data_IF_093868334441
#
_entry.id   IF_093868334441
#
_cell.length_a   1.000
_cell.length_b   1.000
_cell.length_c   1.000
_cell.angle_alpha   90.00
_cell.angle_beta   90.00
_cell.angle_gamma   90.00
#
_symmetry.space_group_name_H-M   'P 1'
#
loop_
_entity.id
_entity.type
_entity.pdbx_description
1 polymer ?
#
# COMPACT_ATOMS: atom_id res chain seq x y z
N UNK A 1 19.26 -36.22 8.27
CA UNK A 1 18.00 -35.48 9.11
C UNK A 1 17.94 -34.11 8.96
N UNK A 2 16.99 -33.54 8.45
CA UNK A 2 16.57 -32.39 8.04
C UNK A 2 15.57 -32.61 9.42
N UNK A 3 15.80 -31.62 10.34
CA UNK A 3 14.91 -31.36 11.80
C UNK A 3 13.81 -30.50 11.11
N UNK A 4 12.46 -30.84 11.21
CA UNK A 4 11.32 -29.97 10.83
C UNK A 4 11.48 -29.01 12.01
N UNK A 5 11.88 -28.34 11.92
CA UNK A 5 11.98 -26.66 12.97
C UNK A 5 10.48 -26.33 13.01
N UNK A 6 9.48 -27.38 13.91
CA UNK A 6 8.37 -26.58 13.54
C UNK A 6 8.39 -24.90 13.82
N UNK A 7 7.71 -24.66 13.36
CA UNK A 7 7.89 -22.91 12.37
C UNK A 7 7.22 -22.32 14.33
N UNK A 8 6.92 -21.89 15.31
CA UNK A 8 6.82 -21.76 16.27
C UNK A 8 5.08 -21.10 16.62
N UNK A 9 4.24 -21.74 17.14
CA UNK A 9 2.65 -21.16 17.10
C UNK A 9 2.67 -19.95 16.95
N UNK A 10 2.36 -19.15 15.87
CA UNK A 10 2.67 -17.97 15.67
C UNK A 10 1.34 -17.26 16.33
N UNK A 11 0.64 -16.90 17.52
CA UNK A 11 -0.39 -16.43 18.02
C UNK A 11 -0.45 -14.96 17.97
N UNK A 12 -1.94 -15.10 16.44
CA UNK A 12 -1.67 -13.07 16.17
C UNK A 12 -2.66 -12.45 17.16
N UNK A 13 -2.83 -11.53 17.57
CA UNK A 13 -3.87 -10.75 18.49
C UNK A 13 -4.28 -9.51 17.43
N UNK A 14 -5.35 -9.29 16.80
CA UNK A 14 -5.65 -7.94 16.27
C UNK A 14 -6.69 -7.28 17.03
N UNK A 15 -6.38 -5.50 17.18
CA UNK A 15 -7.09 -4.61 17.16
C UNK A 15 -7.71 -4.01 16.12
N UNK A 16 -8.76 -4.08 15.86
CA UNK A 16 -9.37 -3.76 14.41
C UNK A 16 -9.23 -2.07 14.50
N UNK A 17 -8.89 -1.46 14.03
CA UNK A 17 -8.45 0.10 13.20
C UNK A 17 -10.11 0.87 13.11
N UNK A 18 -10.98 -0.14 12.09
CA UNK A 18 -12.41 0.08 11.70
C UNK A 18 -12.58 -1.30 11.38
N UNK A 19 -13.87 -1.80 11.19
CA UNK A 19 -14.74 -2.47 10.34
C UNK A 19 -15.73 -2.07 9.79
N UNK A 20 -15.35 -2.83 8.51
CA UNK A 20 -15.64 -2.30 7.51
C UNK A 20 -16.56 -3.15 6.21
N UNK A 21 -17.71 -3.38 5.49
CA UNK A 21 -17.87 -4.34 4.41
C UNK A 21 -17.03 -4.43 3.73
N UNK A 22 -16.11 -3.44 2.79
CA UNK A 22 -15.05 -3.75 2.16
C UNK A 22 -14.43 -2.69 2.45
N UNK A 23 -13.12 -2.71 1.23
CA UNK A 23 -12.21 -1.59 1.62
C UNK A 23 -12.21 -0.17 0.54
N UNK A 24 -11.81 0.55 1.37
CA UNK A 24 -11.83 2.31 0.93
C UNK A 24 -11.93 2.47 -0.13
N UNK A 25 -10.99 1.80 -1.42
CA UNK A 25 -11.35 2.37 -2.46
C UNK A 25 -12.22 1.69 -3.13
N UNK A 26 -13.25 1.12 -2.97
CA UNK A 26 -14.41 1.35 -3.07
C UNK A 26 -15.78 2.08 -3.24
N UNK A 27 -16.43 2.15 -4.36
CA UNK A 27 -17.03 3.82 -4.48
C UNK A 27 -18.42 3.80 -3.19
N UNK A 28 -18.06 2.59 -2.66
CA UNK A 28 -19.17 2.86 -1.15
C UNK A 28 -18.78 2.02 -0.11
N UNK A 29 -18.86 2.33 1.15
CA UNK A 29 -18.16 1.41 2.12
C UNK A 29 -19.30 2.12 3.52
N UNK A 30 -19.73 0.86 3.94
CA UNK A 30 -20.22 1.10 5.30
C UNK A 30 -19.50 0.32 6.56
N UNK A 31 -19.60 0.84 7.50
CA UNK A 31 -18.92 0.39 8.66
C UNK A 31 -18.38 1.05 10.16
N UNK A 32 -17.88 1.10 10.78
CA UNK A 32 -17.27 1.83 11.65
C UNK A 32 -15.87 1.71 11.73
N UNK A 33 -15.26 3.39 12.65
CA UNK A 33 -13.95 3.51 12.96
C UNK A 33 -14.07 3.53 14.41
N UNK A 34 -12.89 2.64 14.44
CA UNK A 34 -12.59 2.34 16.36
C UNK A 34 -11.85 3.55 16.74
N UNK A 35 -11.75 4.10 18.21
CA UNK A 35 -11.79 5.70 18.30
C UNK A 35 -10.64 5.10 18.98
N UNK A 36 -9.51 6.38 19.36
CA UNK A 36 -8.09 6.28 19.85
C UNK A 36 -8.20 5.67 21.20
N UNK A 37 -10.09 5.81 22.08
CA UNK A 37 -10.03 5.69 23.55
C UNK A 37 -10.42 4.11 23.57
N UNK A 38 -11.27 3.71 22.47
CA UNK A 38 -11.21 2.41 22.16
C UNK A 38 -10.23 1.74 22.14
N UNK A 39 -9.28 1.79 21.04
CA UNK A 39 -8.01 1.26 20.82
C UNK A 39 -7.39 0.75 22.63
N UNK A 40 -7.06 2.32 22.78
CA UNK A 40 -6.24 2.68 24.10
C UNK A 40 -7.16 1.58 25.29
N UNK A 41 -8.22 1.26 25.51
CA UNK A 41 -9.09 0.50 26.63
C UNK A 41 -9.02 -0.58 26.20
N UNK A 42 -8.80 -0.88 24.99
CA UNK A 42 -8.49 -3.05 24.47
C UNK A 42 -6.80 -3.45 24.73
N UNK A 43 -6.00 -2.48 24.52
CA UNK A 43 -4.58 -2.41 25.16
C UNK A 43 -4.53 -2.70 26.29
N UNK A 44 -5.15 -1.70 27.36
CA UNK A 44 -5.47 -1.98 28.66
C UNK A 44 -6.11 -3.17 29.15
N UNK A 45 -7.07 -3.29 28.53
CA UNK A 45 -7.61 -5.05 29.26
C UNK A 45 -6.52 -5.97 28.77
N UNK A 46 -5.85 -5.76 27.76
CA UNK A 46 -5.01 -6.59 27.52
C UNK A 46 -3.46 -6.71 28.79
N UNK A 47 -3.03 -5.64 29.03
CA UNK A 47 -2.14 -5.36 30.08
C UNK A 47 -2.45 -5.56 31.14
N UNK A 48 -3.52 -5.51 31.57
CA UNK A 48 -4.90 -6.16 33.07
C UNK A 48 -4.69 -7.65 32.79
N UNK A 49 -4.90 -8.00 31.85
CA UNK A 49 -4.92 -9.51 31.44
C UNK A 49 -3.49 -10.41 31.56
N UNK A 50 -2.54 -9.53 31.44
CA UNK A 50 -1.10 -9.82 31.13
C UNK A 50 -0.75 -10.71 29.79
N UNK A 51 -1.27 -10.22 28.79
CA UNK A 51 -2.00 -10.61 27.57
C UNK A 51 -0.64 -9.70 26.40
N UNK A 52 -0.07 -8.79 27.25
CA UNK A 52 0.57 -7.49 26.27
C UNK A 52 2.12 -8.05 26.05
N UNK A 53 2.61 -9.07 26.37
CA UNK A 53 4.00 -9.63 25.98
C UNK A 53 4.45 -10.22 24.06
N UNK A 54 4.00 -9.26 23.72
CA UNK A 54 4.72 -9.17 22.05
C UNK A 54 5.85 -9.15 21.63
N UNK A 55 6.23 -10.70 21.13
CA UNK A 55 7.36 -10.39 20.13
C UNK A 55 7.09 -9.13 18.89
N UNK A 56 6.56 -9.36 18.12
CA UNK A 56 6.72 -8.80 17.16
C UNK A 56 4.82 -7.31 17.00
N UNK A 57 5.02 -6.03 17.08
CA UNK A 57 3.96 -5.42 16.41
C UNK A 57 3.82 -5.11 15.27
N UNK A 58 2.63 -5.50 14.38
CA UNK A 58 2.41 -4.38 12.68
C UNK A 58 1.51 -3.91 13.07
N UNK A 59 1.75 -2.43 12.46
CA UNK A 59 0.49 -1.85 12.22
C UNK A 59 0.81 -1.12 11.13
N UNK A 60 -0.70 -1.51 10.53
CA UNK A 60 -0.68 -0.57 9.17
C UNK A 60 -2.35 0.63 9.11
N UNK A 61 -2.81 1.15 8.18
CA UNK A 61 -3.76 1.52 7.85
C UNK A 61 -4.84 1.90 9.74
N UNK A 62 -4.65 3.24 9.57
CA UNK A 62 -5.38 4.45 10.90
C UNK A 62 -6.35 5.24 10.05
N UNK A 63 -7.36 5.23 11.21
CA UNK A 63 -8.74 6.13 10.74
C UNK A 63 -8.66 7.63 10.83
N UNK A 64 -7.67 8.00 12.11
CA UNK A 64 -7.17 9.45 12.22
C UNK A 64 -6.19 9.58 12.45
N UNK A 65 -5.24 10.61 12.76
CA UNK A 65 -3.94 11.46 13.94
C UNK A 65 -4.52 10.50 15.06
N UNK A 66 -5.55 10.73 15.20
CA UNK A 66 -5.04 10.82 17.07
C UNK A 66 -5.26 8.55 17.44
N UNK A 67 -5.68 8.19 16.27
CA UNK A 67 -5.36 6.54 16.16
C UNK A 67 -3.65 6.47 16.04
N UNK A 68 -3.27 7.43 15.02
CA UNK A 68 -1.73 7.21 14.94
C UNK A 68 -0.67 7.49 16.06
N UNK A 69 -1.55 8.60 17.00
CA UNK A 69 -1.13 8.65 18.14
C UNK A 69 -1.10 7.45 19.30
N UNK A 70 -2.67 6.73 19.17
CA UNK A 70 -2.59 5.77 20.11
C UNK A 70 -2.02 4.20 19.72
N UNK A 71 -1.25 4.03 18.74
CA UNK A 71 -0.98 3.10 18.40
C UNK A 71 0.60 3.42 18.53
N UNK A 72 1.28 4.43 18.83
CA UNK A 72 2.40 5.17 19.03
C UNK A 72 2.59 5.25 20.70
N UNK A 73 1.75 5.52 21.39
CA UNK A 73 1.78 4.87 22.28
C UNK A 73 1.72 3.44 22.48
N UNK A 74 0.72 2.42 22.52
CA UNK A 74 1.27 0.99 22.73
C UNK A 74 2.41 0.81 21.72
N UNK A 75 2.79 1.13 21.05
CA UNK A 75 4.31 0.13 20.41
C UNK A 75 5.30 1.18 21.57
N UNK A 76 5.26 2.19 21.91
CA UNK A 76 6.24 2.60 23.34
C UNK A 76 5.97 1.74 24.11
N UNK A 77 5.42 1.40 24.96
CA UNK A 77 4.85 0.67 26.19
C UNK A 77 5.78 -0.86 25.77
N UNK A 78 5.23 -1.28 25.12
CA UNK A 78 5.96 -2.80 24.48
C UNK A 78 7.18 -2.42 24.24
N UNK A 79 7.59 -1.98 23.49
CA UNK A 79 9.34 -1.09 23.32
C UNK A 79 10.41 -1.37 24.74
N UNK A 80 9.25 -0.43 25.27
CA UNK A 80 9.91 0.07 26.49
C UNK A 80 9.86 -1.59 27.68
N UNK A 81 8.55 -2.61 27.71
CA UNK A 81 8.70 -3.52 28.59
C UNK A 81 9.68 -4.77 27.69
N UNK A 82 10.31 -4.22 26.46
CA UNK A 82 11.44 -5.53 25.78
C UNK A 82 12.51 -4.85 26.13
N UNK A 83 12.79 -3.54 26.74
CA UNK A 83 14.25 -3.48 26.79
C UNK A 83 15.49 -3.60 27.74
N UNK A 84 14.71 -4.52 28.27
CA UNK A 84 15.58 -5.83 29.44
C UNK A 84 16.30 -6.98 28.40
N UNK A 85 15.44 -7.07 27.29
CA UNK A 85 16.02 -8.13 26.22
C UNK A 85 16.22 -7.54 24.90
N UNK A 86 17.11 -6.99 24.69
CA UNK A 86 17.66 -6.42 23.56
C UNK A 86 17.09 -7.53 22.04
N UNK A 87 17.03 -7.59 21.10
CA UNK A 87 16.09 -8.50 20.26
C UNK A 87 14.96 -9.16 20.36
N UNK A 88 14.19 -9.32 21.20
CA UNK A 88 12.69 -9.88 21.75
C UNK A 88 11.57 -8.93 21.30
N UNK A 89 11.61 -7.77 20.64
CA UNK A 89 11.06 -6.81 19.96
C UNK A 89 11.02 -6.23 18.76
N UNK A 90 10.07 -6.30 18.27
CA UNK A 90 10.37 -5.73 16.56
C UNK A 90 8.54 -5.17 15.84
N UNK A 91 9.05 -4.10 15.60
CA UNK A 91 7.91 -3.12 15.41
C UNK A 91 8.11 -2.95 13.90
N UNK A 92 6.75 -3.74 13.33
CA UNK A 92 6.89 -3.51 11.76
C UNK A 92 5.65 -2.11 11.27
N UNK A 93 5.95 -0.89 11.54
CA UNK A 93 5.19 -0.12 10.74
C UNK A 93 4.68 0.53 9.18
N UNK A 94 3.91 -0.56 8.43
CA UNK A 94 3.43 0.15 7.61
C UNK A 94 2.11 1.38 7.12
N UNK A 95 2.90 2.14 6.47
CA UNK A 95 2.40 3.79 7.02
C UNK A 95 1.84 4.30 5.62
N UNK A 96 0.42 3.55 5.74
CA UNK A 96 -0.44 3.84 4.80
C UNK A 96 -1.46 4.75 4.86
N UNK A 97 -0.98 5.63 3.93
CA UNK A 97 -1.46 7.49 3.90
C UNK A 97 -2.22 7.47 2.73
N UNK A 98 -1.56 6.76 1.64
CA UNK A 98 -1.80 7.06 0.00
C UNK A 98 -1.30 6.61 -1.09
N UNK A 99 -1.56 6.50 -2.22
CA UNK A 99 -0.99 6.14 -3.64
C UNK A 99 -1.26 6.74 -5.15
N UNK A 100 -0.91 6.50 -5.67
CA UNK A 100 -0.92 7.32 -7.35
C UNK A 100 -0.70 8.79 -7.17
N UNK A 101 0.03 9.22 -6.36
CA UNK A 101 0.03 10.24 -5.81
C UNK A 101 -0.81 11.18 -5.22
N UNK A 102 -2.00 10.65 -4.34
CA UNK A 102 -2.66 10.61 -3.27
C UNK A 102 -2.85 10.64 -2.20
N UNK A 103 -2.95 11.12 -1.08
CA UNK A 103 -3.18 11.22 -0.05
C UNK A 103 -4.93 10.34 0.55
N UNK A 104 -5.15 9.27 0.80
CA UNK A 104 -6.18 9.38 0.94
C UNK A 104 -6.99 8.90 2.57
N UNK A 105 -5.66 9.86 3.41
CA UNK A 105 -6.07 9.64 4.87
C UNK A 105 -5.88 11.34 4.64
N UNK A 106 -6.53 12.17 6.00
CA UNK A 106 -6.29 13.80 5.98
C UNK A 106 -4.94 14.08 6.20
N UNK A 107 -4.46 14.81 6.02
CA UNK A 107 -3.45 15.79 6.15
C UNK A 107 -2.56 15.72 7.35
N UNK A 108 -3.52 15.96 8.22
CA UNK A 108 -2.85 16.31 9.24
C UNK A 108 -2.58 14.62 10.29
N UNK A 109 -2.58 13.50 9.81
CA UNK A 109 -2.02 12.26 9.92
C UNK A 109 -0.69 11.80 9.55
N UNK A 110 0.26 12.93 8.87
CA UNK A 110 1.26 12.95 7.83
C UNK A 110 2.71 13.14 9.02
N UNK A 111 2.58 14.69 10.12
CA UNK A 111 3.02 14.56 11.23
C UNK A 111 3.07 13.42 11.81
N UNK A 112 2.20 12.83 12.66
CA UNK A 112 2.19 11.81 13.30
C UNK A 112 2.73 10.54 12.74
N UNK A 113 2.83 10.11 11.65
CA UNK A 113 3.41 8.92 10.89
C UNK A 113 4.83 9.32 11.22
N UNK A 114 5.13 10.43 10.63
CA UNK A 114 6.59 11.06 10.79
C UNK A 114 7.62 10.64 12.33
N UNK A 115 6.15 10.95 13.40
CA UNK A 115 6.88 10.98 14.38
C UNK A 115 7.07 9.49 14.68
N UNK A 116 6.36 8.60 14.22
CA UNK A 116 6.69 6.83 14.94
C UNK A 116 7.55 6.42 13.71
N UNK A 117 8.42 6.74 12.76
CA UNK A 117 9.23 6.10 12.05
C UNK A 117 10.32 6.15 12.70
N UNK A 118 11.26 6.42 14.22
CA UNK A 118 12.11 6.39 14.86
C UNK A 118 11.84 5.21 16.17
N UNK A 119 10.58 5.04 16.38
CA UNK A 119 9.78 3.97 17.19
C UNK A 119 9.98 2.66 16.17
N UNK A 120 9.91 2.28 15.06
CA UNK A 120 9.51 1.38 14.03
C UNK A 120 10.83 0.91 14.18
N UNK A 121 11.34 -0.48 13.40
CA UNK A 121 11.95 -1.22 13.64
C UNK A 121 12.44 -1.80 11.93
N UNK A 122 11.56 -2.13 11.18
CA UNK A 122 11.06 -1.83 9.63
C UNK A 122 9.69 -1.36 9.22
N UNK A 123 10.26 -0.18 8.20
CA UNK A 123 8.42 0.41 7.42
C UNK A 123 8.66 -0.54 5.92
N UNK A 124 7.39 0.02 5.50
CA UNK A 124 6.40 -1.25 4.56
C UNK A 124 6.42 0.19 3.32
N UNK A 125 6.60 1.34 3.30
CA UNK A 125 5.63 2.57 1.92
C UNK A 125 5.94 1.64 0.81
N UNK A 126 4.64 2.07 0.45
CA UNK A 126 4.81 2.42 -1.37
C UNK A 126 5.20 3.70 -1.63
N UNK A 127 5.63 3.83 -2.77
CA UNK A 127 6.76 4.86 -3.36
C UNK A 127 6.66 6.13 -2.59
N UNK A 128 4.65 6.44 -3.15
CA UNK A 128 3.93 8.06 -2.86
C UNK A 128 4.34 8.35 -1.59
N UNK A 129 4.32 7.03 -0.54
CA UNK A 129 4.24 7.42 0.82
C UNK A 129 5.74 7.25 1.38
N UNK A 130 6.80 6.82 0.43
CA UNK A 130 8.11 7.00 0.71
C UNK A 130 8.51 8.81 0.30
N UNK A 131 8.30 8.94 -1.00
CA UNK A 131 7.84 10.69 -1.14
C UNK A 131 7.63 11.43 0.17
N UNK A 132 6.58 11.30 0.39
CA UNK A 132 6.17 12.02 1.73
C UNK A 132 6.60 11.58 2.96
N UNK A 133 7.12 10.69 3.22
CA UNK A 133 7.87 10.47 4.43
C UNK A 133 9.40 11.02 4.50
N UNK A 134 9.78 10.93 3.35
CA UNK A 134 11.06 11.26 2.93
C UNK A 134 11.35 13.09 2.39
N UNK A 135 10.58 13.63 2.77
CA UNK A 135 10.31 15.10 2.01
C UNK A 135 10.93 14.95 0.35
N UNK A 136 11.29 13.75 -0.45
CA UNK A 136 12.49 13.66 -1.57
C UNK A 136 11.47 13.13 -2.92
N UNK A 137 11.06 13.56 -4.09
CA UNK A 137 10.09 13.33 -4.49
C UNK A 137 11.19 12.15 -5.46
N UNK A 138 10.86 10.78 -5.91
CA UNK A 138 11.71 9.78 -6.37
C UNK A 138 11.14 9.82 -8.22
N UNK A 139 12.31 10.12 -8.59
CA UNK A 139 12.07 9.46 -10.14
C UNK A 139 13.12 8.87 -10.99
N UNK A 140 13.92 7.65 -9.87
CA UNK A 140 14.65 7.13 -10.49
C UNK A 140 15.30 6.22 -9.20
N UNK A 141 16.47 5.01 -9.63
CA UNK A 141 17.11 4.78 -8.61
C UNK A 141 17.72 5.31 -7.24
N UNK A 142 18.25 6.61 -7.73
CA UNK A 142 19.20 7.68 -7.41
C UNK A 142 18.52 8.49 -6.19
N UNK A 143 17.41 8.81 -6.75
CA UNK A 143 16.48 9.81 -5.69
C UNK A 143 16.20 8.54 -5.04
N UNK A 144 15.13 7.53 -5.20
CA UNK A 144 15.52 6.31 -4.13
C UNK A 144 16.15 6.46 -3.26
N UNK A 145 17.62 6.00 -3.37
CA UNK A 145 18.48 5.83 -2.61
C UNK A 145 18.78 7.38 -1.83
N UNK A 146 18.34 7.94 -2.44
CA UNK A 146 18.43 9.55 -1.25
C UNK A 146 17.44 9.44 -0.15
N UNK A 147 16.16 9.24 -0.86
CA UNK A 147 15.33 9.18 0.31
C UNK A 147 15.32 7.98 1.19
N UNK A 148 15.91 6.96 0.89
CA UNK A 148 15.95 5.58 1.75
C UNK A 148 17.26 6.01 2.95
N UNK A 149 18.14 7.06 2.38
CA UNK A 149 19.09 7.62 2.98
C UNK A 149 18.66 8.51 4.54
N UNK A 150 18.17 9.20 3.61
CA UNK A 150 16.72 10.24 4.47
C UNK A 150 15.92 9.33 5.87
N UNK A 151 15.29 8.61 4.63
CA UNK A 151 14.53 7.56 5.99
C UNK A 151 15.57 6.76 7.05
N UNK A 152 16.57 6.38 6.23
CA UNK A 152 17.87 5.58 7.68
C UNK A 152 17.99 6.94 8.50
N UNK A 153 18.80 8.25 8.28
CA UNK A 153 19.85 9.10 8.46
C UNK A 153 18.71 10.20 9.48
N UNK A 154 17.71 10.46 8.93
CA UNK A 154 16.67 11.52 10.01
C UNK A 154 16.03 11.09 10.63
N UNK A 155 15.32 9.65 10.49
CA UNK A 155 14.92 8.95 11.47
C UNK A 155 14.81 7.97 12.87
N UNK A 156 16.19 7.60 12.21
CA UNK A 156 16.58 6.22 12.47
C UNK A 156 15.85 5.14 12.42
N UNK A 157 15.19 4.93 11.20
CA UNK A 157 14.60 3.67 10.72
C UNK A 157 15.82 2.64 10.42
N UNK A 158 15.89 1.26 10.87
CA UNK A 158 17.25 0.27 10.66
C UNK A 158 16.72 -0.49 9.33
N UNK A 159 15.00 -0.73 9.24
CA UNK A 159 14.63 -1.36 7.83
C UNK A 159 13.62 -0.57 7.17
N UNK A 160 13.88 -1.03 5.95
CA UNK A 160 12.78 -0.29 4.91
C UNK A 160 12.93 -1.25 4.00
N UNK A 161 11.38 -1.19 3.07
CA UNK A 161 11.18 -1.81 2.04
C UNK A 161 10.06 -1.31 1.50
N UNK A 162 10.31 -1.07 0.32
CA UNK A 162 9.40 -0.28 -0.90
C UNK A 162 8.58 -1.15 -1.11
N UNK A 163 7.48 -1.27 -1.34
CA UNK A 163 6.73 -2.24 -1.74
C UNK A 163 6.06 -2.36 -3.04
N UNK A 164 6.20 -1.57 -3.91
CA UNK A 164 6.14 -1.29 -5.28
C UNK A 164 6.59 0.20 -5.71
N UNK A 165 7.37 -0.69 -6.94
CA UNK A 165 8.00 0.59 -8.02
C UNK A 165 7.78 0.57 -9.26
N UNK A 166 7.04 1.36 -9.89
CA UNK A 166 7.32 0.86 -11.52
C UNK A 166 8.44 1.67 -12.37
N UNK A 167 9.71 0.71 -12.98
CA UNK A 167 10.53 0.88 -13.37
C UNK A 167 10.39 0.49 -14.54
N UNK A 168 11.28 1.70 -15.66
CA UNK A 168 11.12 2.15 -17.61
C UNK A 168 12.50 1.02 -17.40
N UNK A 169 12.91 0.88 -18.44
CA UNK A 169 14.49 -0.10 -19.02
C UNK A 169 15.18 0.49 -18.33
N UNK A 170 14.99 1.64 -18.59
CA UNK A 170 16.49 3.01 -18.22
C UNK A 170 16.67 3.39 -16.46
N UNK A 171 15.60 2.53 -15.63
CA UNK A 171 15.39 2.57 -14.23
C UNK A 171 14.61 4.02 -13.34
N UNK A 172 13.97 4.49 -14.62
CA UNK A 172 13.17 5.63 -14.11
C UNK A 172 11.80 5.07 -13.33
N UNK A 173 11.55 5.39 -12.58
CA UNK A 173 10.22 5.87 -11.88
C UNK A 173 8.66 6.37 -12.77
N UNK A 174 7.90 5.24 -13.08
CA UNK A 174 6.56 5.76 -13.94
C UNK A 174 5.93 6.98 -12.49
N UNK A 175 6.01 8.19 -12.56
CA UNK A 175 5.60 9.45 -12.17
C UNK A 175 3.84 8.62 -11.33
N UNK A 176 3.99 8.26 -10.17
CA UNK A 176 2.48 7.79 -9.69
C UNK A 176 1.47 8.90 -9.52
N UNK A 177 2.12 10.22 -9.61
CA UNK A 177 1.27 11.74 -10.32
C UNK A 177 0.62 11.08 -11.86
N UNK A 178 -0.69 10.79 -12.12
CA UNK A 178 -1.12 10.87 -13.27
C UNK A 178 -1.04 12.05 -14.12
N UNK A 179 -0.87 12.38 -15.32
CA UNK A 179 -0.75 13.60 -15.98
C UNK A 179 -2.23 14.40 -16.27
N UNK A 180 -2.49 14.93 -15.44
CA UNK A 180 -3.96 15.57 -15.75
C UNK A 180 -4.35 16.18 -17.26
N UNK A 181 -5.41 15.45 -17.52
CA UNK A 181 -5.58 15.58 -18.97
C UNK A 181 -6.07 17.11 -19.26
N UNK A 182 -5.14 17.75 -20.14
CA UNK A 182 -5.26 18.98 -20.77
C UNK A 182 -6.84 19.65 -20.50
N UNK A 183 -7.04 20.36 -19.94
CA UNK A 183 -8.65 21.27 -19.94
C UNK A 183 -8.56 21.75 -21.38
N UNK A 184 -9.46 21.07 -22.70
CA UNK A 184 -10.25 21.39 -24.12
C UNK A 184 -10.07 22.81 -23.97
N UNK A 185 -9.43 23.84 -24.43
CA UNK A 185 -10.46 25.27 -24.75
C UNK A 185 -11.96 25.07 -24.83
N UNK A 186 -11.93 26.21 -23.26
CA UNK A 186 -13.18 26.56 -23.94
C UNK A 186 -13.58 27.74 -24.79
N UNK A 187 -14.49 27.49 -25.82
CA UNK A 187 -15.06 28.57 -26.39
C UNK A 187 -15.04 29.64 -25.73
N UNK A 188 -14.90 30.91 -26.08
CA UNK A 188 -15.14 32.37 -25.17
C UNK A 188 -16.75 33.21 -26.09
N UNK A 189 -17.21 33.59 -25.11
CA UNK A 189 -18.05 35.01 -24.97
C UNK A 189 -19.46 34.32 -25.64
N UNK A 190 -20.37 35.10 -25.32
CA UNK A 190 -21.09 36.03 -25.65
C UNK A 190 -21.93 36.51 -24.16
N UNK A 191 -21.91 37.76 -23.78
CA UNK A 191 -22.81 38.29 -23.15
C UNK A 191 -23.98 39.22 -23.15
N UNK A 192 -25.11 38.72 -22.28
CA UNK A 192 -26.01 39.75 -21.83
C UNK A 192 -27.14 39.42 -21.07
N UNK A 193 -27.88 40.44 -20.56
CA UNK A 193 -29.29 39.95 -20.04
C UNK A 193 -29.76 39.68 -18.32
N UNK A 194 -29.38 40.46 -17.55
CA UNK A 194 -29.93 41.05 -16.60
C UNK A 194 -31.01 40.16 -15.73
N UNK A 195 -30.88 40.36 -13.99
CA UNK A 195 -32.38 39.93 -13.38
C UNK A 195 -32.21 38.85 -12.94
N UNK A 196 -31.74 38.70 -11.48
CA UNK A 196 -32.61 37.97 -10.50
C UNK A 196 -33.82 38.67 -10.40
N UNK A 197 -35.01 37.99 -9.56
CA UNK A 197 -34.48 37.65 -8.16
C UNK A 197 -35.99 36.18 -7.74
N UNK A 198 -36.18 35.93 -6.47
CA UNK A 198 -36.87 35.19 -5.75
C UNK A 198 -37.04 33.93 -5.66
N UNK A 199 -37.55 33.04 -4.38
CA UNK A 199 -38.08 32.04 -4.32
C UNK A 199 -37.66 30.72 -4.28
N UNK A 200 -37.78 30.05 -3.04
CA UNK A 200 -37.60 28.70 -2.70
C UNK A 200 -39.06 28.24 -2.68
N UNK A 201 -39.79 26.97 -2.62
CA UNK A 201 -40.33 26.04 -1.10
C UNK A 201 -39.81 25.12 -0.96
N UNK A 202 -39.88 24.88 0.36
CA UNK A 202 -40.13 23.28 0.91
C UNK A 202 -40.94 22.21 0.92
N UNK A 203 -40.86 21.61 0.45
CA UNK A 203 -41.78 20.41 1.11
C UNK A 203 -41.35 19.73 1.92
N UNK A 204 -41.51 19.15 3.30
CA UNK A 204 -41.37 18.03 3.69
C UNK A 204 -42.25 16.94 4.07
N UNK A 205 -41.88 15.80 4.79
CA UNK A 205 -42.47 14.11 3.55
C UNK A 205 -44.11 14.45 4.95
N UNK A 206 -44.30 13.29 4.20
CA UNK A 206 -45.51 12.19 4.83
C UNK A 206 -46.20 11.47 3.75
N UNK A 207 -45.93 9.89 3.63
CA UNK A 207 -46.49 8.95 3.25
C UNK A 207 -46.12 7.64 3.71
N UNK A 208 -46.44 6.84 5.08
CA UNK A 208 -46.09 5.68 5.05
C UNK A 208 -47.34 4.95 4.51
N UNK A 209 -46.54 3.59 3.49
CA UNK A 209 -47.53 2.14 3.20
C UNK A 209 -47.03 1.05 3.87
N UNK A 210 -47.51 0.41 3.66
CA UNK A 210 -46.86 -1.53 4.16
C UNK A 210 -47.18 -2.23 2.84
N UNK A 211 -45.84 -3.12 3.66
CA UNK A 211 -45.68 -4.44 2.07
C UNK A 211 -47.58 -5.29 2.09
N UNK A 212 -46.79 -5.99 0.84
CA UNK A 212 -46.99 -7.51 0.21
C UNK A 212 -47.06 -7.99 -0.92
N UNK A 213 -45.91 -8.94 -0.85
CA UNK A 213 -46.18 -9.74 -2.46
C UNK A 213 -46.76 -10.47 -2.70
N UNK A 214 -46.93 -11.10 -3.89
CA UNK A 214 -47.53 -12.04 -4.79
C UNK A 214 -46.65 -12.65 -5.62
N UNK A 215 -46.02 -13.76 -5.77
CA UNK A 215 -45.44 -13.94 -7.44
C UNK A 215 -46.23 -15.13 -8.12
N UNK A 216 -46.30 -14.31 -10.01
CA UNK A 216 -46.81 -15.53 -10.73
C UNK A 216 -45.97 -15.63 -12.25
N UNK A 217 -45.42 -16.32 -12.46
CA UNK A 217 -44.61 -16.49 -13.76
C UNK A 217 -45.64 -17.34 -14.83
N UNK A 218 -45.54 -16.30 -16.04
CA UNK A 218 -45.53 -16.31 -17.32
C UNK A 218 -44.47 -16.30 -18.31
N UNK A 219 -44.41 -17.41 -19.26
CA UNK A 219 -42.95 -18.03 -20.50
C UNK A 219 -42.92 -17.40 -21.15
N UNK A 220 -41.66 -17.31 -21.67
CA UNK A 220 -41.02 -17.52 -22.96
C UNK A 220 -41.84 -16.74 -24.38
N UNK A 221 -40.66 -15.45 -25.20
CA UNK A 221 -40.68 -15.83 -26.44
C UNK A 221 -39.51 -15.45 -26.60
N UNK A 222 -38.35 -15.95 -28.17
CA UNK A 222 -37.38 -15.73 -28.28
C UNK A 222 -37.70 -15.41 -29.65
N UNK A 223 -37.05 -13.93 -30.34
CA UNK A 223 -37.21 -13.51 -31.51
C UNK A 223 -36.39 -12.83 -32.10
N UNK A 224 -34.97 -13.16 -32.90
CA UNK A 224 -34.19 -12.65 -33.54
C UNK A 224 -34.54 -12.88 -35.13
N UNK A 225 -33.97 -12.02 -36.47
CA UNK A 225 -33.55 -10.63 -36.39
C UNK A 225 -34.54 -11.13 -38.19
N UNK A 226 -33.83 -9.85 -39.14
CA UNK A 226 -34.14 -9.82 -40.70
C UNK A 226 -35.25 -9.10 -40.93
N UNK A 227 -35.62 -8.37 -41.91
CA UNK A 227 -34.73 -7.82 -42.94
C UNK A 227 -34.63 -6.63 -42.69
N UNK A 228 -34.04 -5.59 -44.16
CA UNK A 228 -33.91 -5.23 -45.54
C UNK A 228 -33.15 -4.64 -45.95
N UNK A 229 -32.35 -4.53 -47.09
CA UNK A 229 -31.79 -3.62 -47.97
C UNK A 229 -32.78 -3.22 -49.03
N UNK A 230 -32.60 -2.05 -49.66
CA UNK A 230 -32.56 -1.69 -51.64
C UNK A 230 -31.38 -1.24 -51.19
N UNK A 231 -30.60 -1.64 -53.08
CA UNK A 231 -29.36 -1.24 -53.61
C UNK A 231 -29.70 0.01 -54.77
N UNK A 232 -28.85 0.46 -55.05
CA UNK A 232 -28.82 1.75 -56.14
C UNK A 232 -27.45 1.66 -56.75
N UNK A 233 -27.69 1.50 -57.98
CA UNK A 233 -26.23 1.75 -58.86
C UNK A 233 -24.96 2.59 -59.12
N UNK A 234 -24.02 1.73 -59.64
CA UNK A 234 -22.81 2.22 -59.39
C UNK A 234 -22.05 3.15 -60.40
N UNK A 235 -21.33 4.30 -60.47
CA UNK A 235 -20.17 5.29 -61.61
C UNK A 235 -19.14 4.91 -61.03
N UNK A 236 -17.82 5.28 -62.06
CA UNK A 236 -16.60 4.87 -61.61
C UNK A 236 -15.47 5.58 -61.19
N UNK A 237 -14.47 5.29 -60.64
CA UNK A 237 -13.20 6.10 -60.75
C UNK A 237 -13.02 7.14 -60.42
N UNK A 238 -12.42 7.67 -58.87
CA UNK A 238 -11.28 8.21 -58.73
C UNK A 238 -10.23 7.57 -57.63
N UNK A 239 -9.07 7.73 -57.77
CA UNK A 239 -8.66 6.85 -57.08
C UNK A 239 -8.09 7.46 -55.57
N UNK A 240 -7.96 6.41 -54.87
CA UNK A 240 -7.86 6.84 -52.93
C UNK A 240 -6.20 7.35 -53.21
N UNK A 241 -6.06 8.72 -52.43
CA UNK A 241 -4.49 8.34 -51.95
C UNK A 241 -4.47 7.13 -51.62
N UNK A 242 -2.61 6.91 -51.51
CA UNK A 242 -2.59 5.77 -50.58
C UNK A 242 -2.34 6.19 -49.09
N UNK A 243 -2.90 6.00 -47.88
CA UNK A 243 -3.05 6.13 -46.86
C UNK A 243 -1.85 6.54 -46.59
N UNK A 244 -1.99 7.75 -45.58
CA UNK A 244 -0.54 8.43 -44.72
C UNK A 244 0.61 7.48 -44.03
N UNK A 245 1.71 7.34 -44.10
CA UNK A 245 2.65 6.35 -43.36
C UNK A 245 1.64 5.95 -41.82
N UNK A 246 1.75 4.96 -41.82
CA UNK A 246 1.44 4.84 -40.22
C UNK A 246 2.90 5.33 -39.77
N UNK A 247 2.19 5.93 -38.65
CA UNK A 247 3.01 6.60 -37.84
C UNK A 247 3.05 5.16 -36.92
N UNK A 248 4.61 5.30 -36.38
CA UNK A 248 4.69 3.80 -35.62
C UNK A 248 3.71 4.14 -34.11
N UNK A 249 3.08 3.39 -34.00
CA UNK A 249 2.20 3.43 -32.63
C UNK A 249 3.48 3.05 -31.46
N UNK A 250 3.66 3.80 -30.61
CA UNK A 250 5.21 3.55 -29.68
C UNK A 250 4.44 2.13 -29.22
N UNK A 251 5.49 1.14 -29.17
CA UNK A 251 5.61 0.26 -28.75
C UNK A 251 5.38 -0.15 -27.52
N UNK A 252 3.99 -0.31 -27.03
CA UNK A 252 3.40 -0.42 -25.72
C UNK A 252 4.57 -1.09 -24.59
N UNK A 253 4.71 0.17 -23.53
CA UNK A 253 6.41 -0.07 -22.96
C UNK A 253 5.33 -0.77 -21.57
N UNK A 254 4.19 -1.80 -21.68
CA UNK A 254 3.90 -2.49 -20.62
C UNK A 254 5.35 -3.01 -20.03
N UNK A 255 4.95 -2.21 -18.79
CA UNK A 255 5.36 -2.82 -17.46
C UNK A 255 5.53 -4.10 -17.13
N UNK A 256 6.63 -4.99 -17.34
CA UNK A 256 6.45 -6.55 -16.97
C UNK A 256 6.68 -7.30 -15.35
N UNK A 257 7.17 -5.83 -14.95
CA UNK A 257 7.80 -6.54 -13.59
C UNK A 257 7.60 -4.89 -12.52
N UNK A 258 7.06 -5.46 -11.29
CA UNK A 258 6.87 -4.39 -10.08
C UNK A 258 8.29 -4.92 -9.77
N UNK A 259 9.17 -3.86 -9.33
CA UNK A 259 10.29 -3.83 -8.53
C UNK A 259 9.83 -3.34 -6.87
N UNK A 260 10.82 -4.46 -5.94
CA UNK A 260 10.77 -4.42 -4.82
C UNK A 260 12.37 -3.86 -4.52
N UNK A 261 12.57 -2.81 -3.76
CA UNK A 261 13.64 -2.30 -3.21
C UNK A 261 13.91 -2.21 -1.15
N UNK A 262 14.65 -3.01 -1.31
CA UNK A 262 14.64 -3.07 0.40
C UNK A 262 16.01 -2.46 0.61
N UNK A 263 16.17 -2.33 1.80
CA UNK A 263 17.50 -1.65 2.74
C UNK A 263 17.39 -2.24 4.00
N UNK A 264 18.63 -2.19 4.44
CA UNK A 264 18.94 -2.66 5.98
C UNK A 264 20.38 -1.56 5.96
N UNK A 265 19.65 -0.25 7.29
CA UNK A 265 20.96 0.53 7.08
C UNK A 265 22.31 -0.04 8.19
N UNK A 266 23.36 0.39 7.30
CA UNK A 266 24.67 0.30 8.51
C UNK A 266 24.36 0.64 10.05
N UNK A 267 25.68 0.66 11.03
CA UNK A 267 25.75 1.91 12.12
C UNK A 267 25.86 2.47 11.80
N UNK A 268 26.70 3.41 10.68
CA UNK A 268 26.38 4.75 10.55
C UNK A 268 25.18 5.58 9.68
N UNK A 269 24.29 4.58 9.45
CA UNK A 269 22.78 5.10 8.70
C UNK A 269 23.08 5.11 7.05
N UNK A 270 24.19 4.61 6.57
CA UNK A 270 24.17 4.53 5.25
C UNK A 270 23.02 3.16 4.59
N UNK A 271 22.49 3.41 3.31
CA UNK A 271 21.49 1.98 2.86
C UNK A 271 22.71 1.15 2.67
N UNK A 272 22.54 -0.25 2.67
CA UNK A 272 22.43 -1.02 1.90
C UNK A 272 21.29 -1.85 1.05
N UNK A 273 21.30 -1.37 -0.47
CA UNK A 273 20.26 -1.80 -0.83
C UNK A 273 20.14 -3.21 -1.42
N UNK A 274 19.07 -3.79 -1.38
CA UNK A 274 18.88 -5.10 -2.52
C UNK A 274 17.59 -4.95 -3.75
N UNK A 275 17.35 -5.58 -4.36
CA UNK A 275 16.64 -5.01 -5.79
C UNK A 275 15.95 -6.78 -5.64
N UNK A 276 14.88 -6.95 -5.89
CA UNK A 276 13.87 -7.95 -6.10
C UNK A 276 12.74 -7.11 -7.07
N UNK A 277 12.90 -8.03 -8.51
CA UNK A 277 11.23 -7.63 -9.34
C UNK A 277 10.57 -8.99 -9.93
N UNK A 278 9.39 -8.77 -9.42
CA UNK A 278 8.22 -10.15 -9.50
C UNK A 278 7.68 -9.48 -11.02
N UNK A 279 6.64 -10.30 -11.61
CA UNK A 279 5.90 -10.10 -12.55
C UNK A 279 5.03 -9.60 -11.87
N UNK A 280 4.34 -8.40 -13.00
CA UNK A 280 2.92 -7.98 -12.85
C UNK A 280 2.37 -8.60 -12.71
N UNK A 281 0.84 -8.87 -11.75
CA UNK A 281 -0.10 -9.50 -12.06
C UNK A 281 -1.07 -8.33 -12.71
N UNK A 282 -2.06 -8.71 -13.76
CA UNK A 282 -2.87 -7.58 -14.41
C UNK A 282 -4.46 -7.24 -13.61
N UNK A 283 -4.15 -7.62 -12.31
CA UNK A 283 -4.97 -7.62 -11.29
C UNK A 283 -4.77 -6.51 -9.97
N UNK A 284 -5.81 -6.07 -9.68
CA UNK A 284 -5.50 -4.74 -8.73
C UNK A 284 -6.14 -5.18 -7.47
N UNK A 285 -5.49 -6.05 -6.45
CA UNK A 285 -5.49 -6.29 -5.23
C UNK A 285 -5.21 -4.85 -3.99
N UNK A 286 -6.50 -4.28 -3.79
CA UNK A 286 -6.54 -3.24 -2.70
C UNK A 286 -6.79 -3.31 -1.43
N UNK A 287 -5.45 -2.56 -0.77
CA UNK A 287 -4.97 -3.16 0.62
C UNK A 287 -3.83 -4.39 1.15
N UNK A 288 -3.10 -4.56 0.28
CA UNK A 288 -1.94 -6.04 0.12
C UNK A 288 -0.70 -5.75 1.15
N UNK A 289 -0.45 -4.43 1.81
CA UNK A 289 0.25 -3.77 2.81
C UNK A 289 0.38 -4.98 4.16
N UNK A 290 -0.73 -5.13 4.25
CA UNK A 290 -0.82 -6.17 5.54
C UNK A 290 -0.58 -7.65 5.72
N UNK A 291 -0.93 -8.11 4.06
CA UNK A 291 -0.46 -9.66 3.67
C UNK A 291 1.21 -9.56 3.11
N UNK A 292 1.46 -8.36 2.54
CA UNK A 292 2.94 -8.29 2.92
C UNK A 292 3.85 -8.73 4.05
N UNK A 293 3.75 -7.60 4.81
CA UNK A 293 3.56 -7.66 6.46
C UNK A 293 3.54 -8.90 6.96
N UNK A 294 2.70 -9.73 6.75
CA UNK A 294 2.66 -10.93 7.23
C UNK A 294 2.87 -12.17 6.73
N UNK A 295 3.74 -11.99 5.36
CA UNK A 295 4.35 -13.01 4.78
C UNK A 295 5.51 -12.94 4.59
N UNK A 296 6.23 -11.72 4.91
CA UNK A 296 7.39 -11.22 5.12
C UNK A 296 8.41 -11.52 6.68
N UNK A 297 7.30 -10.95 7.72
CA UNK A 297 7.76 -11.16 9.07
C UNK A 297 8.40 -12.46 9.43
N UNK A 298 7.39 -13.53 9.18
CA UNK A 298 8.00 -15.41 9.68
C UNK A 298 9.27 -15.43 8.68
N UNK A 299 9.45 -14.94 7.46
CA UNK A 299 11.13 -15.41 6.40
C UNK A 299 11.66 -14.32 7.31
N UNK A 300 11.39 -12.96 7.89
CA UNK A 300 12.46 -12.70 8.39
C UNK A 300 12.86 -13.02 9.88
N UNK A 301 11.88 -13.75 10.72
CA UNK A 301 12.25 -14.42 11.81
C UNK A 301 13.32 -15.57 11.17
N UNK A 302 13.30 -15.73 10.25
CA UNK A 302 13.64 -17.57 10.22
C UNK A 302 14.97 -16.88 9.43
N UNK A 303 15.18 -15.83 8.44
CA UNK A 303 16.30 -15.66 8.09
C UNK A 303 17.30 -15.13 9.07
N UNK A 304 16.97 -14.50 10.06
CA UNK A 304 17.21 -13.43 11.24
C UNK A 304 18.30 -15.02 11.93
N UNK A 305 16.65 -15.74 12.41
CA UNK A 305 17.76 -17.39 12.71
C UNK A 305 18.79 -18.06 12.03
N UNK A 306 18.91 -18.15 10.81
CA UNK A 306 19.65 -19.02 9.89
C UNK A 306 20.70 -17.77 9.88
N UNK A 307 20.90 -16.71 9.96
CA UNK A 307 21.75 -16.03 10.25
C UNK A 307 22.77 -15.82 11.33
N UNK A 308 22.33 -16.64 12.24
CA UNK A 308 22.86 -16.27 13.64
C UNK A 308 23.71 -17.51 13.24
N UNK A 309 25.05 -17.23 14.18
CA UNK A 309 26.17 -17.81 14.89
C UNK A 309 26.45 -18.10 16.28
N UNK A 310 27.38 -19.29 16.44
CA UNK A 310 27.59 -19.24 18.43
C UNK A 310 28.39 -18.17 18.19
N UNK A 311 28.97 -17.14 17.39
CA UNK A 311 29.71 -15.93 17.89
C UNK A 311 28.54 -14.58 17.84
N UNK A 312 27.66 -14.73 17.59
CA UNK A 312 26.71 -13.64 17.01
C UNK A 312 25.44 -14.20 16.85
N UNK A 313 24.40 -13.49 17.86
CA UNK A 313 23.15 -13.98 17.91
C UNK A 313 21.99 -12.58 17.35
N UNK A 314 22.05 -12.41 16.04
CA UNK A 314 21.10 -11.33 15.42
C UNK A 314 19.72 -11.56 16.10
N UNK A 315 19.01 -12.70 16.88
CA UNK A 315 18.06 -12.53 17.44
C UNK A 315 18.15 -11.71 18.87
N UNK A 316 19.02 -11.90 19.73
CA UNK A 316 19.87 -10.61 20.80
C UNK A 316 20.27 -9.32 20.03
N UNK A 317 20.38 -8.58 19.33
CA UNK A 317 20.78 -7.67 18.63
C UNK A 317 19.26 -6.42 18.34
N UNK A 318 19.14 -5.45 18.60
CA UNK A 318 18.21 -4.43 18.63
C UNK A 318 18.22 -4.23 16.93
N UNK A 319 16.72 -4.47 16.80
CA UNK A 319 16.22 -4.51 15.24
C UNK A 319 16.61 -5.48 14.64
N UNK A 320 17.48 -6.47 14.93
CA UNK A 320 18.34 -7.60 14.17
C UNK A 320 19.32 -7.44 13.59
N UNK A 321 19.71 -5.91 13.39
CA UNK A 321 20.16 -5.43 12.79
C UNK A 321 22.09 -6.12 12.45
N UNK A 322 21.82 -6.43 10.61
CA UNK A 322 23.52 -7.38 10.62
C UNK A 322 24.70 -6.27 10.82
N UNK A 323 25.65 -6.65 11.14
CA UNK A 323 26.90 -5.96 11.27
C UNK A 323 26.62 -5.41 9.66
N UNK A 324 28.17 -4.47 9.49
CA UNK A 324 28.10 -3.66 8.49
C UNK A 324 29.17 -4.43 7.31
N UNK A 325 29.65 -5.13 7.85
CA UNK A 325 30.31 -6.18 6.94
C UNK A 325 29.38 -7.32 5.57
N UNK A 326 27.85 -7.14 6.49
CA UNK A 326 27.34 -8.56 5.78
C UNK A 326 26.68 -7.50 4.40
N UNK A 327 27.31 -7.86 3.15
CA UNK A 327 26.31 -7.94 1.95
C UNK A 327 24.78 -7.45 1.68
N UNK A 328 24.85 -6.91 0.78
CA UNK A 328 23.24 -6.47 0.56
C UNK A 328 22.89 -7.62 0.24
N UNK A 329 22.76 -8.71 -0.13
CA UNK A 329 22.38 -9.89 -0.75
C UNK A 329 22.47 -10.84 -0.03
N UNK A 330 22.87 -10.81 1.11
CA UNK A 330 23.34 -11.59 2.35
C UNK A 330 22.22 -10.88 3.43
N UNK A 331 21.71 -10.12 3.15
CA UNK A 331 20.85 -9.64 4.44
C UNK A 331 19.43 -10.44 5.03
N UNK A 332 19.36 -10.76 6.08
CA UNK A 332 18.10 -11.63 6.19
C UNK A 332 17.08 -10.76 5.39
N UNK A 333 16.75 -9.72 5.38
CA UNK A 333 15.98 -8.51 5.00
C UNK A 333 15.83 -9.32 3.44
N UNK A 334 16.77 -9.31 2.82
CA UNK A 334 16.56 -9.74 1.65
C UNK A 334 16.32 -11.36 1.27
N UNK A 335 17.12 -12.20 2.05
CA UNK A 335 16.43 -13.45 1.75
C UNK A 335 15.20 -13.71 2.31
N UNK A 336 14.41 -12.72 3.32
CA UNK A 336 12.99 -12.98 3.57
C UNK A 336 12.47 -12.61 2.77
N UNK A 337 12.21 -11.67 1.67
CA UNK A 337 12.15 -11.63 0.41
C UNK A 337 12.02 -11.85 -0.81
N UNK A 338 13.22 -12.85 -1.24
CA UNK A 338 13.71 -13.60 -2.10
C UNK A 338 13.12 -15.03 -1.87
N UNK A 339 13.03 -15.31 -0.99
CA UNK A 339 12.56 -16.70 -0.90
C UNK A 339 10.72 -17.53 -1.15
N UNK A 340 10.30 -16.53 -2.93
CA UNK A 340 9.45 -16.56 -3.02
C UNK A 340 9.33 -17.83 -4.35
N UNK A 341 10.69 -18.55 -5.29
CA UNK A 341 10.71 -18.98 -6.69
C UNK A 341 10.68 -20.68 -6.53
N UNK A 342 12.08 -21.23 -5.16
CA UNK A 342 12.86 -22.23 -5.13
C UNK A 342 11.78 -23.26 -4.23
N UNK A 343 10.34 -23.16 -4.21
CA UNK A 343 9.58 -23.67 -3.40
C UNK A 343 8.66 -24.31 -4.42
N UNK A 344 8.78 -24.93 -5.37
CA UNK A 344 8.66 -25.55 -6.68
C UNK A 344 6.80 -25.64 -6.25
N UNK A 345 6.31 -25.83 -7.17
CA UNK A 345 4.72 -26.03 -7.72
C UNK A 345 5.00 -27.38 -8.24
#
# INVERSE_FOLDING_TARGET
>A
MASDALIPETRVLAIASHSTGNHTAYKQVKGTKTSPEEILELYEGLRQSNLNSFNVLSTGYMPSAACVQAIGKIGRDIKFNAGTKPGSFFWVLDPVMGDNGKLYIPEDEVPEYKALLRDADLILPNQFEAETLSDTTITDLDSLAAAIQILHKKYQVPHVIITSLRLTRDNRTISSRVPSRTPSKAPSANVSGHQTPVESPHLDPTKIHSASGSSQNISSAHLDPETSHPAATSAPDSAAPPPPPQLDEPEDESIKDITIIGSTATSDFKPRLFRIDTPELPLFFSGTGDMFAALTIPRLIEAVHASSTPDLDLTSIPSWRSPDDVAPEDLPLAKACQKGEDEGL
#
